data_IF_373577665432
#
_entry.id   IF_373577665432
#
_cell.length_a   1.000
_cell.length_b   1.000
_cell.length_c   1.000
_cell.angle_alpha   90.00
_cell.angle_beta   90.00
_cell.angle_gamma   90.00
#
_symmetry.space_group_name_H-M   'P 1'
#
loop_
_entity.id
_entity.type
_entity.pdbx_description
1 polymer ?
#
# COMPACT_ATOMS: atom_id res chain seq x y z
N UNK A 1 31.04 -12.01 11.23
CA UNK A 1 32.24 -11.92 9.92
C UNK A 1 33.42 -11.74 10.83
N UNK A 2 34.07 -11.08 11.04
CA UNK A 2 35.28 -10.53 11.72
C UNK A 2 35.76 -10.81 13.66
N UNK A 3 34.55 -11.01 14.23
CA UNK A 3 35.07 -11.96 15.37
C UNK A 3 35.19 -12.93 15.19
N UNK A 4 35.89 -13.97 14.33
CA UNK A 4 36.31 -15.68 14.28
C UNK A 4 37.53 -15.70 14.33
N UNK A 5 37.89 -15.26 15.69
CA UNK A 5 39.21 -15.80 16.30
C UNK A 5 39.02 -15.89 18.14
N UNK A 6 37.65 -16.69 18.18
CA UNK A 6 37.18 -17.43 19.36
C UNK A 6 37.44 -18.88 19.17
N UNK A 7 38.86 -19.71 19.52
CA UNK A 7 39.46 -20.24 19.47
C UNK A 7 38.04 -21.45 20.14
N UNK A 8 37.52 -22.25 18.93
CA UNK A 8 36.98 -23.84 19.28
C UNK A 8 36.42 -24.36 18.32
N UNK A 9 36.75 -25.46 17.60
CA UNK A 9 36.25 -25.79 16.30
C UNK A 9 34.74 -26.09 15.90
N UNK A 10 34.55 -26.39 15.10
CA UNK A 10 32.56 -26.01 14.85
C UNK A 10 32.73 -25.37 12.60
N UNK A 11 32.17 -26.88 12.07
CA UNK A 11 31.89 -26.63 10.97
C UNK A 11 31.61 -25.31 10.68
N UNK A 12 31.97 -24.72 9.27
CA UNK A 12 31.88 -23.22 8.79
C UNK A 12 30.41 -23.91 8.61
N UNK A 13 29.09 -22.77 9.02
CA UNK A 13 27.91 -22.66 9.20
C UNK A 13 27.29 -22.65 8.11
N UNK A 14 26.69 -23.79 7.39
CA UNK A 14 26.09 -23.65 6.17
C UNK A 14 24.71 -22.48 5.95
N UNK A 15 24.24 -22.41 7.09
CA UNK A 15 23.20 -21.63 7.64
C UNK A 15 23.52 -20.23 7.12
N UNK A 16 24.78 -19.89 7.50
CA UNK A 16 25.27 -18.21 7.57
C UNK A 16 25.78 -17.83 5.60
N UNK A 17 25.97 -18.94 5.24
CA UNK A 17 26.22 -19.24 3.78
C UNK A 17 24.74 -18.75 3.00
N UNK A 18 23.92 -19.55 3.91
CA UNK A 18 22.62 -18.97 2.84
C UNK A 18 21.85 -18.48 3.11
N UNK A 19 22.40 -17.41 4.06
CA UNK A 19 21.01 -16.21 4.61
C UNK A 19 21.68 -15.18 3.89
N UNK A 20 22.83 -14.36 3.58
CA UNK A 20 23.35 -13.53 2.87
C UNK A 20 22.68 -13.26 1.27
N UNK A 21 22.97 -14.54 0.51
CA UNK A 21 22.22 -14.84 -0.62
C UNK A 21 20.47 -14.56 -0.42
N UNK A 22 20.13 -15.27 0.70
CA UNK A 22 18.64 -15.10 0.79
C UNK A 22 18.44 -13.81 1.40
N UNK A 23 18.89 -13.04 1.72
CA UNK A 23 18.97 -11.23 2.36
C UNK A 23 19.23 -10.66 0.76
N UNK A 24 19.81 -10.78 -0.01
CA UNK A 24 19.97 -10.24 -1.14
C UNK A 24 19.02 -10.54 -2.34
N UNK A 25 18.48 -11.89 -2.19
CA UNK A 25 17.17 -11.93 -3.09
C UNK A 25 16.29 -11.12 -3.06
N UNK A 26 15.90 -10.90 -1.40
CA UNK A 26 14.75 -10.11 -1.06
C UNK A 26 14.74 -8.70 -0.67
N UNK A 27 15.94 -8.11 -1.12
CA UNK A 27 15.90 -6.63 -0.87
C UNK A 27 15.62 -6.15 -1.91
N UNK A 28 14.78 -5.36 -2.16
CA UNK A 28 14.66 -3.72 -3.07
C UNK A 28 15.47 -3.08 -3.35
N UNK A 29 16.40 -2.35 -2.68
CA UNK A 29 17.03 -1.49 -2.74
C UNK A 29 17.91 -1.76 -1.55
N UNK A 30 19.11 -1.63 -2.15
CA UNK A 30 20.83 -1.74 -0.60
C UNK A 30 21.11 -0.24 -0.66
N UNK A 31 20.56 0.45 0.41
CA UNK A 31 21.18 1.95 0.60
C UNK A 31 22.40 2.04 1.52
N UNK A 32 23.24 2.74 1.30
CA UNK A 32 24.40 2.60 2.06
C UNK A 32 25.01 4.11 2.93
N UNK A 33 24.17 4.52 4.19
CA UNK A 33 24.49 6.08 4.47
C UNK A 33 24.99 5.57 5.86
N UNK A 34 26.29 6.21 6.50
CA UNK A 34 27.19 6.71 5.22
C UNK A 34 27.77 5.78 4.65
N UNK A 35 28.51 5.95 3.48
CA UNK A 35 28.89 5.27 2.10
C UNK A 35 30.10 5.88 2.39
N UNK A 36 31.36 5.49 3.46
CA UNK A 36 33.00 6.01 3.31
C UNK A 36 33.60 5.89 2.11
N UNK A 37 34.65 6.42 2.32
CA UNK A 37 35.76 6.38 1.11
C UNK A 37 36.24 4.68 0.65
N UNK A 38 35.96 3.77 1.99
CA UNK A 38 36.96 2.66 2.04
C UNK A 38 35.47 1.38 1.34
N UNK A 39 34.50 1.83 1.62
CA UNK A 39 32.98 1.00 1.20
C UNK A 39 32.94 1.49 0.39
N UNK A 40 33.35 2.73 -0.90
CA UNK A 40 33.30 3.37 -2.24
C UNK A 40 34.17 2.62 -2.95
N UNK A 41 35.52 2.66 -2.31
CA UNK A 41 36.57 1.17 -3.29
C UNK A 41 36.28 0.10 -3.36
N UNK A 42 36.02 -0.32 -2.04
CA UNK A 42 35.68 -1.73 -2.44
C UNK A 42 34.58 -2.02 -3.01
N UNK A 43 33.50 -1.45 -3.10
CA UNK A 43 32.35 -1.70 -4.31
C UNK A 43 32.90 -1.37 -5.43
N UNK A 44 33.52 -0.49 -6.19
CA UNK A 44 34.23 0.23 -6.78
C UNK A 44 34.53 -0.97 -7.97
N UNK A 45 35.74 -1.99 -6.98
CA UNK A 45 36.60 -2.87 -7.15
C UNK A 45 35.90 -4.22 -6.70
N UNK A 46 34.84 -4.41 -6.35
CA UNK A 46 34.72 -6.10 -6.57
C UNK A 46 35.08 -6.86 -5.59
N UNK A 47 35.27 -6.09 -4.18
CA UNK A 47 36.32 -6.44 -3.05
C UNK A 47 34.96 -7.41 -2.18
N UNK A 48 34.51 -8.31 -1.77
CA UNK A 48 33.62 -9.42 -1.17
C UNK A 48 34.21 -9.78 0.43
N UNK A 49 35.03 -9.05 1.25
CA UNK A 49 35.48 -9.31 2.75
C UNK A 49 34.66 -9.28 3.96
N UNK A 50 33.56 -8.31 3.49
CA UNK A 50 33.12 -8.72 4.79
C UNK A 50 31.73 -8.73 4.60
N UNK A 51 30.49 -8.65 5.09
CA UNK A 51 29.11 -9.07 5.13
C UNK A 51 28.44 -7.89 4.32
N UNK A 52 28.37 -6.40 4.50
CA UNK A 52 27.81 -5.97 3.26
C UNK A 52 28.16 -5.51 1.86
N UNK A 53 29.75 -5.82 1.96
CA UNK A 53 30.50 -5.71 0.25
C UNK A 53 30.21 -7.06 -0.12
N UNK A 54 29.83 -8.65 0.24
CA UNK A 54 29.27 -9.52 -0.12
C UNK A 54 28.21 -9.91 -0.48
N UNK A 55 27.14 -9.04 0.41
CA UNK A 55 25.69 -8.49 -0.17
C UNK A 55 25.73 -7.85 -1.34
N UNK A 56 26.72 -6.64 -1.37
CA UNK A 56 26.41 -5.29 -2.48
C UNK A 56 26.70 -6.74 -3.70
N UNK A 57 27.50 -7.46 -3.95
CA UNK A 57 27.94 -8.37 -5.03
C UNK A 57 27.32 -8.97 -5.24
N UNK A 58 26.25 -9.70 -4.52
CA UNK A 58 25.33 -10.79 -4.63
C UNK A 58 24.37 -10.24 -4.56
N UNK A 59 23.87 -9.09 -4.56
CA UNK A 59 22.54 -8.81 -4.89
C UNK A 59 22.45 -7.81 -6.34
N UNK A 60 21.14 -8.15 -6.51
CA UNK A 60 20.98 -7.41 -7.83
C UNK A 60 20.03 -6.14 -8.15
N UNK A 61 19.50 -5.98 -6.77
CA UNK A 61 18.77 -4.94 -6.22
C UNK A 61 19.75 -3.54 -6.28
N UNK A 62 18.92 -2.23 -6.93
CA UNK A 62 19.84 -0.85 -7.09
C UNK A 62 20.09 -0.57 -6.10
N UNK A 63 21.22 0.44 -6.38
CA UNK A 63 22.22 -0.02 -5.26
C UNK A 63 22.34 1.79 -5.28
N UNK A 64 21.74 2.74 -3.62
CA UNK A 64 22.20 3.89 -3.58
C UNK A 64 23.34 4.10 -2.28
N UNK A 65 23.96 5.26 -2.91
CA UNK A 65 24.36 5.34 -1.61
C UNK A 65 24.97 6.82 -1.65
N UNK A 66 24.86 6.61 0.11
CA UNK A 66 25.22 8.44 0.98
C UNK A 66 26.67 8.64 1.44
N UNK A 67 27.40 9.15 0.03
CA UNK A 67 28.86 9.25 0.72
C UNK A 67 28.81 10.58 2.05
N UNK A 68 30.16 10.35 2.78
CA UNK A 68 30.34 11.27 3.99
C UNK A 68 31.88 10.82 4.53
N UNK A 69 32.38 12.43 4.48
CA UNK A 69 33.88 12.07 4.24
C UNK A 69 34.60 13.44 4.29
N UNK A 70 35.76 12.73 5.10
CA UNK A 70 36.45 13.81 4.82
C UNK A 70 36.93 15.13 3.43
N UNK A 71 36.65 16.06 3.50
CA UNK A 71 36.67 17.11 2.20
C UNK A 71 37.86 16.54 1.41
N UNK A 72 39.14 15.78 1.78
CA UNK A 72 40.45 15.77 1.16
C UNK A 72 39.95 14.41 0.30
N UNK A 73 39.49 13.71 1.06
CA UNK A 73 39.19 12.17 1.05
C UNK A 73 38.14 12.72 0.26
N UNK A 74 37.07 13.39 0.12
CA UNK A 74 35.95 13.66 -1.11
C UNK A 74 36.64 13.67 -2.54
N UNK A 75 37.54 14.53 -2.12
CA UNK A 75 38.51 15.21 -3.53
C UNK A 75 39.40 14.81 -4.21
N UNK A 76 39.78 13.62 -3.40
CA UNK A 76 40.78 12.78 -3.59
C UNK A 76 40.61 11.95 -5.37
N UNK A 77 41.53 12.15 -6.36
CA UNK A 77 41.14 11.18 -7.41
C UNK A 77 40.51 9.83 -7.48
N UNK A 78 41.23 9.58 -6.21
CA UNK A 78 40.95 7.80 -6.70
C UNK A 78 38.99 7.67 -6.23
N UNK A 79 38.74 8.65 -5.18
CA UNK A 79 37.10 8.88 -4.51
C UNK A 79 36.49 9.34 -5.83
N UNK A 80 36.80 9.89 -6.38
CA UNK A 80 36.18 10.45 -7.36
C UNK A 80 35.95 9.49 -8.73
N UNK A 81 36.80 8.77 -8.64
CA UNK A 81 37.25 7.81 -9.83
C UNK A 81 36.35 6.65 -9.65
N UNK A 82 36.09 6.20 -8.12
CA UNK A 82 35.67 5.21 -7.97
C UNK A 82 34.09 4.94 -7.59
N UNK A 83 33.19 6.94 -7.34
CA UNK A 83 32.07 6.84 -7.44
C UNK A 83 31.53 6.94 -8.68
N UNK A 84 32.34 7.34 -10.30
CA UNK A 84 32.78 7.53 -11.17
C UNK A 84 32.32 5.86 -12.08
N UNK A 85 33.00 4.87 -11.77
CA UNK A 85 32.90 3.57 -11.56
C UNK A 85 31.96 2.79 -11.30
N UNK A 86 31.31 3.63 -10.37
CA UNK A 86 30.13 3.01 -9.36
C UNK A 86 28.79 3.82 -9.91
N UNK A 87 28.92 4.73 -10.90
CA UNK A 87 28.16 5.33 -11.54
C UNK A 87 27.58 4.52 -12.98
N UNK A 88 28.47 4.52 -13.61
CA UNK A 88 28.21 3.90 -14.95
C UNK A 88 28.21 2.20 -14.24
N UNK A 89 28.12 1.62 -13.21
CA UNK A 89 27.78 0.19 -13.23
C UNK A 89 25.96 0.42 -12.87
N UNK A 90 25.57 1.78 -12.76
CA UNK A 90 23.97 1.82 -12.10
C UNK A 90 23.93 2.55 -10.54
N UNK A 91 24.90 2.60 -9.58
CA UNK A 91 24.94 3.21 -8.61
C UNK A 91 23.94 4.44 -8.40
N UNK A 92 23.42 4.99 -7.77
CA UNK A 92 22.47 6.23 -7.41
C UNK A 92 23.68 6.75 -6.33
N UNK A 93 24.17 7.73 -6.50
CA UNK A 93 25.40 8.59 -5.76
C UNK A 93 24.70 9.67 -5.09
N UNK A 94 23.98 9.94 -3.45
CA UNK A 94 23.22 10.94 -3.08
C UNK A 94 24.78 12.08 -2.97
N UNK A 95 24.66 13.09 -3.47
CA UNK A 95 26.09 14.31 -3.16
C UNK A 95 25.80 14.69 -1.80
N UNK A 96 27.13 14.65 -1.32
CA UNK A 96 27.41 14.75 -0.15
C UNK A 96 26.86 16.61 0.01
N UNK A 97 25.83 16.97 1.45
CA UNK A 97 26.13 18.62 1.72
C UNK A 97 27.66 19.60 1.92
N UNK A 98 27.55 20.47 1.57
CA UNK A 98 28.51 20.95 1.73
C UNK A 98 28.55 22.07 2.96
N UNK A 99 29.17 21.79 4.13
CA UNK A 99 29.53 22.94 5.31
C UNK A 99 30.61 22.57 6.23
N UNK A 100 31.07 23.43 7.50
CA UNK A 100 31.65 23.09 8.23
C UNK A 100 31.96 21.52 8.86
N UNK A 101 32.63 20.91 8.63
CA UNK A 101 33.05 19.20 8.60
C UNK A 101 33.63 19.11 10.36
N UNK A 102 33.36 18.05 10.97
CA UNK A 102 33.84 17.70 12.64
C UNK A 102 35.86 18.01 12.41
N UNK A 103 36.46 18.25 11.28
CA UNK A 103 37.59 18.50 11.11
C UNK A 103 37.97 19.68 10.94
N UNK A 104 36.99 20.61 11.19
CA UNK A 104 37.58 22.24 11.04
C UNK A 104 37.50 22.62 9.69
N UNK A 105 37.20 21.96 8.76
CA UNK A 105 37.01 22.15 7.28
C UNK A 105 36.11 22.82 6.63
N UNK A 106 36.12 23.98 6.20
CA UNK A 106 34.94 23.79 5.03
C UNK A 106 34.56 23.14 3.24
N UNK A 107 33.84 22.71 2.96
CA UNK A 107 33.52 21.59 2.21
C UNK A 107 32.72 20.73 1.74
N UNK A 108 32.77 20.36 0.78
CA UNK A 108 31.76 18.94 0.45
C UNK A 108 32.29 18.14 1.15
N UNK A 109 31.49 16.96 1.98
CA UNK A 109 32.01 15.62 2.87
C UNK A 109 31.22 15.49 3.60
N UNK A 110 30.00 16.29 4.21
CA UNK A 110 29.34 15.97 5.15
C UNK A 110 28.01 15.23 4.35
N UNK A 111 27.79 14.45 5.29
CA UNK A 111 26.20 13.56 4.93
C UNK A 111 25.05 14.14 4.29
N UNK A 112 24.33 13.80 3.70
CA UNK A 112 23.31 14.68 3.32
C UNK A 112 22.43 14.73 4.38
N UNK A 113 21.29 15.44 4.08
CA UNK A 113 20.27 15.25 4.88
C UNK A 113 19.06 14.12 4.86
N UNK A 114 18.53 13.96 5.52
CA UNK A 114 17.64 12.88 5.22
C UNK A 114 17.00 12.96 4.64
N UNK A 115 15.84 13.84 4.44
CA UNK A 115 15.47 14.41 3.28
C UNK A 115 15.52 14.01 1.75
N UNK A 116 17.15 14.16 1.52
CA UNK A 116 17.66 14.29 0.18
C UNK A 116 18.18 12.89 -0.24
N UNK A 117 18.43 11.97 1.19
CA UNK A 117 18.54 10.42 1.20
C UNK A 117 17.63 9.59 0.79
N UNK A 118 15.99 9.74 1.60
CA UNK A 118 14.94 9.56 1.14
C UNK A 118 14.44 10.04 -0.13
N UNK A 119 14.43 11.13 -0.22
CA UNK A 119 13.88 11.20 -1.87
C UNK A 119 15.11 10.35 -3.28
N UNK A 120 16.08 10.10 -2.81
CA UNK A 120 16.39 9.39 -3.52
C UNK A 120 17.23 7.80 -3.61
N UNK A 121 16.40 7.24 -2.66
CA UNK A 121 15.59 6.00 -2.64
C UNK A 121 13.99 6.30 -3.35
N UNK A 122 13.14 6.90 -3.20
CA UNK A 122 12.28 7.04 -3.60
C UNK A 122 12.32 7.16 -5.33
N UNK A 123 13.17 7.89 -5.51
CA UNK A 123 13.47 8.07 -6.97
C UNK A 123 14.04 6.61 -7.50
N UNK A 124 14.79 5.87 -7.09
CA UNK A 124 15.59 4.97 -8.01
C UNK A 124 14.93 3.75 -7.66
N UNK A 125 13.58 3.72 -6.55
CA UNK A 125 12.35 2.72 -6.28
C UNK A 125 11.43 3.04 -7.68
N UNK A 126 11.46 4.47 -7.82
CA UNK A 126 10.05 4.66 -8.56
C UNK A 126 8.95 5.17 -7.94
N UNK A 127 8.98 5.41 -6.55
CA UNK A 127 7.57 5.44 -5.34
C UNK A 127 6.81 6.63 -6.20
N UNK A 128 5.85 6.27 -5.83
CA UNK A 128 4.94 7.65 -6.40
C UNK A 128 4.25 7.27 -5.06
N UNK A 129 4.30 9.38 -5.26
CA UNK A 129 3.75 9.74 -3.67
C UNK A 129 2.54 11.25 -4.58
N UNK A 130 1.72 10.54 -5.50
CA UNK A 130 1.16 11.65 -6.06
C UNK A 130 -0.55 11.08 -5.11
N UNK A 131 -0.49 10.63 -4.28
CA UNK A 131 -1.47 11.18 -2.97
C UNK A 131 -0.57 12.05 -1.48
N UNK A 132 0.46 12.59 -1.73
CA UNK A 132 1.21 13.30 -0.61
C UNK A 132 0.03 14.43 -0.33
N UNK A 133 -0.09 14.01 1.39
CA UNK A 133 -1.24 15.47 1.53
C UNK A 133 -2.72 14.82 1.71
N UNK A 134 -2.78 14.34 0.95
CA UNK A 134 -4.56 13.68 1.12
C UNK A 134 -4.53 12.57 1.78
N UNK A 135 -5.78 12.93 2.15
CA UNK A 135 -6.85 11.75 3.23
C UNK A 135 -7.92 10.82 2.22
N UNK A 136 -7.19 9.38 2.49
CA UNK A 136 -7.90 8.50 1.36
C UNK A 136 -8.80 7.69 2.84
N UNK A 137 -9.78 7.33 2.77
CA UNK A 137 -11.02 7.05 3.64
C UNK A 137 -10.88 5.44 2.61
N UNK A 138 -10.85 4.34 2.96
CA UNK A 138 -10.95 3.03 2.73
C UNK A 138 -12.04 2.36 3.89
N UNK A 139 -12.98 1.58 3.71
CA UNK A 139 -13.67 0.41 4.36
C UNK A 139 -12.82 -0.58 3.26
N UNK A 140 -13.22 -1.83 4.25
CA UNK A 140 -13.04 -3.19 4.35
C UNK A 140 -13.60 -4.41 5.29
N UNK A 141 -13.21 -5.57 4.96
CA UNK A 141 -13.93 -6.58 5.91
C UNK A 141 -15.17 -6.38 5.29
N UNK A 142 -15.93 -7.54 6.03
CA UNK A 142 -17.54 -8.10 6.69
C UNK A 142 -18.19 -7.07 7.16
N UNK A 143 -19.19 -6.85 7.12
CA UNK A 143 -20.09 -6.63 8.39
C UNK A 143 -20.83 -7.96 9.12
N UNK A 144 -20.75 -7.59 10.54
CA UNK A 144 -22.07 -9.03 11.12
C UNK A 144 -23.45 -7.81 11.44
N UNK A 145 -24.07 -8.67 11.52
CA UNK A 145 -25.66 -7.91 12.14
C UNK A 145 -25.86 -9.37 13.19
N UNK A 146 -26.01 -8.49 14.46
CA UNK A 146 -25.87 -9.66 15.31
C UNK A 146 -27.61 -10.02 15.05
N UNK A 147 -27.80 -11.35 15.29
CA UNK A 147 -29.11 -12.37 15.72
C UNK A 147 -29.36 -12.09 17.26
N UNK A 148 -28.12 -12.60 18.10
CA UNK A 148 -28.36 -12.80 19.46
C UNK A 148 -27.06 -12.75 19.69
N UNK A 149 -26.31 -12.58 21.08
CA UNK A 149 -24.92 -12.93 21.70
C UNK A 149 -24.22 -13.62 20.98
N UNK A 150 -24.59 -14.74 20.47
CA UNK A 150 -23.99 -15.76 19.81
C UNK A 150 -23.95 -16.18 18.40
N UNK A 151 -24.95 -15.46 17.71
CA UNK A 151 -25.54 -15.70 16.35
C UNK A 151 -25.36 -14.50 15.06
N UNK A 152 -25.00 -14.49 14.25
CA UNK A 152 -24.59 -13.34 13.69
C UNK A 152 -24.90 -13.55 11.97
N UNK A 153 -25.13 -12.42 11.12
CA UNK A 153 -25.57 -12.68 9.50
C UNK A 153 -24.12 -11.89 8.86
N UNK A 154 -23.58 -12.97 8.56
CA UNK A 154 -22.07 -12.08 7.40
C UNK A 154 -21.87 -12.63 6.11
N UNK A 155 -21.04 -11.44 5.25
CA UNK A 155 -20.35 -12.13 4.13
C UNK A 155 -19.16 -12.86 4.20
N UNK A 156 -18.98 -13.48 3.06
CA UNK A 156 -17.60 -13.90 2.95
C UNK A 156 -16.37 -13.38 2.51
N UNK A 157 -16.64 -12.11 2.88
CA UNK A 157 -15.62 -11.28 2.56
C UNK A 157 -13.87 -11.28 3.67
N UNK A 158 -12.96 -11.52 2.95
CA UNK A 158 -11.81 -11.87 3.88
C UNK A 158 -11.27 -10.55 4.35
N UNK A 159 -12.03 -8.67 3.31
CA UNK A 159 -11.16 -7.96 3.80
C UNK A 159 -9.81 -7.58 2.67
N UNK A 160 -9.15 -8.73 2.45
CA UNK A 160 -7.73 -8.14 1.56
C UNK A 160 -7.83 -7.24 0.48
N UNK A 161 -8.69 -7.34 -0.14
CA UNK A 161 -8.88 -6.09 -1.06
C UNK A 161 -8.78 -4.78 -0.44
N UNK A 162 -9.95 -4.16 0.34
CA UNK A 162 -9.90 -3.33 1.45
C UNK A 162 -8.31 -2.52 2.54
N UNK A 163 -7.88 -4.11 2.48
CA UNK A 163 -6.55 -3.82 3.20
C UNK A 163 -5.60 -3.58 2.05
N UNK A 164 -5.27 -4.41 1.38
CA UNK A 164 -4.53 -4.05 0.12
C UNK A 164 -4.50 -2.32 -0.90
N UNK A 165 -5.69 -1.88 -0.61
CA UNK A 165 -5.84 -0.75 -1.46
C UNK A 165 -5.91 0.47 -0.45
N UNK A 166 -5.77 0.10 0.86
CA UNK A 166 -5.33 0.50 2.31
C UNK A 166 -3.92 1.02 1.87
N UNK A 167 -3.11 -0.43 2.29
CA UNK A 167 -1.26 0.17 2.14
C UNK A 167 -0.89 0.35 0.66
N UNK A 168 -1.01 0.00 -0.17
CA UNK A 168 -1.25 0.97 -1.74
C UNK A 168 -0.81 2.54 -1.38
N UNK A 169 -2.20 3.04 -1.19
CA UNK A 169 -2.60 4.31 -1.08
C UNK A 169 -1.70 5.15 0.16
N UNK A 170 -1.03 4.24 0.90
CA UNK A 170 -0.19 4.87 2.65
C UNK A 170 0.90 4.54 1.48
N UNK A 171 1.41 3.95 0.86
CA UNK A 171 2.93 3.83 0.08
C UNK A 171 3.06 5.35 -0.68
N UNK A 172 1.79 5.15 -0.99
CA UNK A 172 1.92 6.78 -1.93
C UNK A 172 1.36 7.98 -1.45
N UNK A 173 2.16 7.91 -0.16
CA UNK A 173 2.03 8.87 0.76
C UNK A 173 0.81 9.60 1.29
N UNK A 174 -0.31 8.87 0.79
CA UNK A 174 -1.90 9.24 1.79
C UNK A 174 -2.06 8.99 3.50
N UNK A 175 -2.67 9.86 4.05
CA UNK A 175 -3.20 9.66 5.41
C UNK A 175 -4.33 8.80 5.11
N UNK A 176 -4.11 7.48 5.79
CA UNK A 176 -5.17 6.87 5.28
C UNK A 176 -6.24 6.34 6.48
N UNK A 177 -7.22 6.21 6.01
CA UNK A 177 -7.95 6.34 7.44
C UNK A 177 -8.82 4.71 7.04
N UNK A 178 -8.68 3.65 7.12
CA UNK A 178 -9.44 2.04 7.24
C UNK A 178 -10.47 1.93 8.13
N UNK A 179 -11.72 2.00 7.96
CA UNK A 179 -12.39 1.32 8.50
C UNK A 179 -12.64 -0.24 8.11
N UNK A 180 -12.70 -0.95 9.12
CA UNK A 180 -12.66 -2.25 9.01
C UNK A 180 -13.92 -2.72 9.66
N UNK A 181 -14.61 -3.35 9.17
CA UNK A 181 -15.18 -4.88 9.66
C UNK A 181 -14.47 -5.76 10.16
N UNK A 182 -14.80 -6.94 10.84
CA UNK A 182 -14.23 -8.09 11.66
C UNK A 182 -13.46 -8.70 10.46
N UNK A 183 -11.56 -8.63 10.96
CA UNK A 183 -11.07 -9.51 10.00
C UNK A 183 -9.67 -9.97 10.74
N UNK A 184 -8.94 -10.82 10.56
CA UNK A 184 -7.82 -11.23 11.20
C UNK A 184 -6.55 -10.83 10.50
N UNK A 185 -6.20 -9.73 9.72
CA UNK A 185 -5.49 -8.76 8.54
C UNK A 185 -4.92 -7.94 9.75
N UNK A 186 -3.86 -8.25 9.81
CA UNK A 186 -3.06 -7.01 10.49
C UNK A 186 -3.24 -5.77 9.45
N UNK A 187 -2.76 -4.63 10.39
CA UNK A 187 -3.01 -3.29 9.75
C UNK A 187 -1.64 -2.79 9.00
N UNK A 188 -2.19 -2.41 7.63
CA UNK A 188 -0.61 -2.18 7.18
C UNK A 188 -0.05 -0.68 7.76
N UNK A 189 1.58 -0.40 7.37
CA UNK A 189 2.16 0.34 8.16
C UNK A 189 2.01 2.12 7.69
N UNK A 190 1.87 2.62 8.58
CA UNK A 190 1.10 4.07 8.09
C UNK A 190 -0.76 4.47 8.10
N UNK A 191 -1.16 3.40 8.12
CA UNK A 191 -2.55 3.46 8.49
C UNK A 191 -3.64 3.28 9.69
N UNK A 192 -4.35 4.48 9.68
CA UNK A 192 -5.02 4.41 11.00
C UNK A 192 -6.79 3.72 10.39
N UNK A 193 -6.65 2.54 11.75
CA UNK A 193 -7.60 1.90 11.55
C UNK A 193 -8.82 2.37 12.37
N UNK A 194 -10.04 1.78 12.25
CA UNK A 194 -11.51 2.51 12.90
C UNK A 194 -12.02 1.03 12.82
N UNK A 195 -12.38 -0.13 13.90
CA UNK A 195 -12.81 -0.92 13.85
C UNK A 195 -14.38 -0.81 14.11
N UNK A 196 -15.11 -1.92 13.08
CA UNK A 196 -16.68 -1.60 13.51
C UNK A 196 -17.07 -2.97 13.10
N UNK A 197 -18.43 -2.98 13.65
CA UNK A 197 -18.97 -4.61 13.63
C UNK A 197 -20.04 -4.40 12.37
N UNK A 198 -20.93 -3.69 12.80
CA UNK A 198 -22.26 -4.11 11.74
C UNK A 198 -22.30 -2.84 10.75
N UNK A 199 -23.20 -2.92 9.87
CA UNK A 199 -23.58 -2.10 8.27
C UNK A 199 -23.76 -0.36 9.36
N UNK A 200 -24.74 -0.30 10.32
CA UNK A 200 -25.10 0.95 10.84
C UNK A 200 -23.33 1.12 11.56
N UNK A 201 -22.34 1.00 12.23
CA UNK A 201 -21.73 1.51 12.33
C UNK A 201 -20.39 1.57 11.52
N UNK A 202 -20.26 0.98 10.81
CA UNK A 202 -19.49 1.64 9.63
C UNK A 202 -20.07 2.47 8.93
N UNK A 203 -21.66 2.95 8.66
CA UNK A 203 -22.28 4.28 7.86
C UNK A 203 -21.79 5.25 9.10
N UNK A 204 -21.84 5.27 10.84
CA UNK A 204 -21.61 6.45 11.28
C UNK A 204 -20.38 6.47 11.26
N UNK A 205 -18.70 5.44 11.26
CA UNK A 205 -17.74 5.84 10.68
C UNK A 205 -17.67 6.25 9.96
N UNK A 206 -18.00 6.00 8.75
CA UNK A 206 -17.94 6.66 7.62
C UNK A 206 -18.32 8.12 7.26
N UNK A 207 -19.09 8.13 7.60
CA UNK A 207 -19.91 9.89 8.07
C UNK A 207 -18.97 10.66 8.87
N UNK A 208 -18.46 10.04 9.57
CA UNK A 208 -17.06 10.77 10.48
C UNK A 208 -16.03 11.59 10.23
N UNK A 209 -15.45 10.36 9.23
CA UNK A 209 -14.39 10.46 8.55
C UNK A 209 -14.30 10.95 7.12
N UNK A 210 -15.69 10.63 6.26
CA UNK A 210 -15.44 11.04 4.90
C UNK A 210 -15.45 12.75 4.32
N UNK A 211 -15.70 13.69 5.32
CA UNK A 211 -15.86 15.19 5.71
C UNK A 211 -14.29 15.46 5.28
N UNK A 212 -13.31 14.31 6.12
CA UNK A 212 -11.74 15.24 5.68
C UNK A 212 -10.68 14.30 4.60
N UNK A 213 -11.89 13.77 4.03
CA UNK A 213 -10.93 12.61 3.17
C UNK A 213 -11.20 13.39 1.53
N UNK A 214 -10.07 13.25 0.46
CA UNK A 214 -10.70 13.79 -0.79
C UNK A 214 -10.81 12.56 -1.31
N UNK A 215 -10.81 11.00 -1.15
CA UNK A 215 -11.23 9.90 -2.11
C UNK A 215 -12.00 9.21 -0.98
N UNK A 216 -12.74 8.53 -1.15
CA UNK A 216 -13.63 7.47 -0.39
C UNK A 216 -13.79 6.24 -1.25
N UNK A 217 -12.66 5.24 -0.51
CA UNK A 217 -12.82 3.76 -1.80
C UNK A 217 -13.75 2.59 -0.64
N UNK A 218 -15.04 1.99 -0.90
CA UNK A 218 -15.90 1.65 -0.42
C UNK A 218 -15.94 -0.09 -1.09
N UNK A 219 -14.65 -0.84 -0.16
CA UNK A 219 -14.56 -2.13 -0.87
C UNK A 219 -15.16 -3.15 0.38
N UNK A 220 -15.20 -2.55 1.46
CA UNK A 220 -15.80 -3.58 2.63
C UNK A 220 -17.44 -4.43 1.92
N UNK A 221 -17.51 -5.52 2.56
CA UNK A 221 -18.67 -6.56 1.97
C UNK A 221 -19.86 -5.76 2.96
N UNK A 222 -20.95 -4.75 2.87
CA UNK A 222 -21.96 -4.80 3.72
C UNK A 222 -22.78 -5.72 3.69
N UNK A 223 -23.35 -6.27 4.67
CA UNK A 223 -24.45 -7.03 4.47
C UNK A 223 -25.90 -5.85 4.46
N UNK A 224 -26.27 -6.25 3.37
CA UNK A 224 -27.43 -5.99 2.64
C UNK A 224 -28.61 -5.80 3.68
N UNK A 225 -28.80 -6.66 4.68
CA UNK A 225 -29.82 -6.93 5.43
C UNK A 225 -29.37 -6.51 7.01
N UNK A 226 -30.31 -6.82 8.07
CA UNK A 226 -29.89 -6.83 9.40
C UNK A 226 -31.22 -7.59 10.09
N UNK A 227 -31.02 -7.76 11.06
CA UNK A 227 -32.12 -8.70 12.06
C UNK A 227 -33.09 -7.45 12.32
N UNK A 228 -34.24 -6.99 12.14
CA UNK A 228 -34.92 -6.30 12.36
C UNK A 228 -35.31 -6.47 14.39
N UNK A 229 -35.07 -7.06 15.00
CA UNK A 229 -35.48 -7.23 16.41
C UNK A 229 -33.67 -8.10 17.07
N UNK A 230 -32.75 -7.68 16.83
CA UNK A 230 -31.90 -7.83 17.30
C UNK A 230 -32.23 -8.24 19.35
N UNK A 231 -31.72 -9.57 19.61
CA UNK A 231 -31.86 -10.29 21.33
C UNK A 231 -30.71 -9.65 22.37
N UNK A 232 -30.98 -9.68 22.74
CA UNK A 232 -29.57 -9.46 24.06
C UNK A 232 -29.31 -11.19 24.73
N UNK A 233 -30.29 -11.56 24.44
CA UNK A 233 -29.93 -12.73 24.84
C UNK A 233 -29.87 -14.34 24.01
N UNK A 234 -29.13 -15.29 24.34
CA UNK A 234 -29.24 -16.34 23.52
C UNK A 234 -30.09 -17.00 23.47
N UNK A 235 -30.56 -17.35 21.69
CA UNK A 235 -32.32 -17.82 21.70
C UNK A 235 -32.09 -19.17 21.93
N UNK A 236 -32.97 -19.85 22.98
CA UNK A 236 -32.94 -20.83 23.40
C UNK A 236 -33.03 -22.21 22.35
N UNK A 237 -32.97 -23.34 22.25
CA UNK A 237 -33.79 -24.14 21.19
C UNK A 237 -35.03 -24.26 21.65
N UNK A 238 -35.48 -24.39 20.43
CA UNK A 238 -37.11 -25.00 20.71
C UNK A 238 -37.43 -26.04 19.16
N UNK A 239 -38.38 -26.52 19.84
CA UNK A 239 -39.10 -27.76 18.82
C UNK A 239 -39.73 -26.99 17.34
N UNK A 240 -40.30 -25.87 17.71
CA UNK A 240 -40.72 -25.40 16.38
C UNK A 240 -39.51 -24.46 15.57
N UNK A 241 -40.39 -24.52 14.49
CA UNK A 241 -38.89 -22.95 13.48
C UNK A 241 -38.95 -21.94 13.78
N UNK A 242 -37.88 -21.93 13.96
CA UNK A 242 -37.72 -19.63 14.27
C UNK A 242 -37.70 -18.95 13.45
N UNK A 243 -38.20 -17.70 13.24
CA UNK A 243 -38.16 -17.01 12.23
C UNK A 243 -37.16 -15.27 12.87
N UNK A 244 -36.46 -15.36 11.67
CA UNK A 244 -35.85 -14.25 12.01
C UNK A 244 -36.13 -13.48 10.86
N UNK A 245 -36.61 -11.34 11.61
CA UNK A 245 -37.23 -11.12 10.83
C UNK A 245 -36.06 -10.07 9.78
N UNK A 246 -35.73 -10.14 9.05
CA UNK A 246 -34.85 -8.98 7.97
C UNK A 246 -35.50 -7.94 7.78
N UNK A 247 -34.46 -6.52 8.02
CA UNK A 247 -34.77 -5.25 7.42
C UNK A 247 -33.81 -5.10 6.55
N UNK A 248 -33.47 -4.00 5.35
CA UNK A 248 -32.57 -3.53 5.02
C UNK A 248 -31.67 -2.53 5.20
N UNK A 249 -30.15 -3.06 5.07
CA UNK A 249 -28.90 -1.93 6.00
C UNK A 249 -29.08 -0.64 4.81
N UNK A 250 -28.09 0.67 5.52
CA UNK A 250 -28.23 1.95 4.60
C UNK A 250 -27.10 1.73 3.49
N UNK A 251 -27.59 2.25 2.43
CA UNK A 251 -26.34 1.89 1.57
C UNK A 251 -25.72 3.16 2.03
N UNK A 252 -24.25 2.60 2.21
CA UNK A 252 -23.32 3.25 2.72
C UNK A 252 -22.81 4.00 1.07
N UNK A 253 -22.63 3.67 0.27
CA UNK A 253 -22.01 4.23 -1.28
C UNK A 253 -22.80 5.42 -1.65
N UNK A 254 -24.25 5.27 -1.37
CA UNK A 254 -25.25 5.98 -2.14
C UNK A 254 -25.38 7.06 -1.07
N UNK A 255 -25.91 6.97 0.10
CA UNK A 255 -25.29 7.86 1.50
C UNK A 255 -24.56 8.92 1.04
N UNK A 256 -23.07 8.46 0.79
CA UNK A 256 -21.72 9.28 0.96
C UNK A 256 -21.70 9.76 -0.16
N UNK A 257 -22.35 9.61 -1.50
CA UNK A 257 -22.23 9.83 -3.05
C UNK A 257 -23.10 10.84 -3.16
N UNK A 258 -23.82 10.72 -2.46
CA UNK A 258 -25.24 12.08 -2.30
C UNK A 258 -24.10 13.34 -2.23
N UNK A 259 -23.29 13.43 -1.11
CA UNK A 259 -22.74 14.66 -0.57
C UNK A 259 -21.32 15.02 -0.42
N UNK A 260 -21.15 14.08 -1.95
CA UNK A 260 -19.49 14.08 -2.10
C UNK A 260 -18.98 15.27 -2.31
N UNK A 261 -19.60 16.06 -2.82
CA UNK A 261 -19.26 17.41 -3.73
C UNK A 261 -17.56 17.36 -4.75
N UNK A 262 -16.67 17.49 -3.87
CA UNK A 262 -15.11 17.76 -5.24
C UNK A 262 -14.76 16.14 -4.91
N UNK A 263 -14.97 15.32 -3.78
CA UNK A 263 -14.46 13.93 -3.39
C UNK A 263 -15.05 12.90 -4.34
N UNK A 264 -13.84 12.41 -4.90
CA UNK A 264 -13.68 11.06 -5.67
C UNK A 264 -14.00 9.87 -4.52
N UNK A 265 -15.54 8.92 -5.24
CA UNK A 265 -15.96 7.79 -4.72
C UNK A 265 -16.03 6.44 -5.20
N UNK A 266 -15.05 5.92 -5.04
CA UNK A 266 -14.55 4.21 -5.58
C UNK A 266 -15.72 3.53 -5.19
N UNK A 267 -16.66 2.54 -5.39
CA UNK A 267 -17.35 1.53 -4.90
C UNK A 267 -16.67 0.48 -5.80
N UNK A 268 -17.23 -0.73 -4.77
CA UNK A 268 -17.30 -2.31 -5.72
C UNK A 268 -18.43 -2.90 -6.29
N UNK A 269 -18.23 -3.93 -6.90
CA UNK A 269 -19.29 -4.56 -6.85
C UNK A 269 -18.89 -6.19 -7.21
N UNK A 270 -19.54 -7.19 -6.95
CA UNK A 270 -19.34 -8.58 -7.03
C UNK A 270 -20.51 -9.00 -8.08
N UNK A 271 -20.53 -9.44 -9.14
CA UNK A 271 -21.95 -9.78 -10.21
C UNK A 271 -21.09 -10.90 -10.81
N UNK A 272 -22.43 -11.67 -10.87
CA UNK A 272 -22.35 -13.22 -10.83
C UNK A 272 -22.58 -12.73 -12.64
N UNK A 273 -23.65 -12.36 -12.64
CA UNK A 273 -23.61 -11.81 -14.30
C UNK A 273 -23.71 -10.90 -15.10
N UNK A 274 -24.50 -10.33 -16.13
CA UNK A 274 -24.13 -8.95 -16.76
C UNK A 274 -23.31 -7.99 -16.47
N UNK A 275 -21.95 -8.34 -15.77
CA UNK A 275 -20.90 -8.08 -15.17
C UNK A 275 -20.87 -6.37 -15.06
N UNK A 276 -20.64 -5.71 -16.70
CA UNK A 276 -20.54 -4.50 -17.57
C UNK A 276 -21.84 -3.87 -16.96
N UNK A 277 -22.81 -4.21 -17.27
CA UNK A 277 -24.39 -3.52 -17.39
C UNK A 277 -24.56 -3.07 -15.61
N UNK A 278 -24.61 -3.83 -15.08
CA UNK A 278 -24.52 -3.73 -13.75
C UNK A 278 -23.86 -3.08 -13.28
N UNK A 279 -22.31 -2.96 -13.60
CA UNK A 279 -21.50 -2.30 -12.76
C UNK A 279 -21.95 -0.50 -13.19
N UNK A 280 -22.11 -0.71 -14.71
CA UNK A 280 -22.18 1.24 -15.36
C UNK A 280 -23.90 1.64 -14.93
N UNK A 281 -24.49 0.68 -14.12
CA UNK A 281 -26.10 0.97 -13.86
C UNK A 281 -25.62 1.40 -12.49
N UNK A 282 -25.01 0.88 -11.78
CA UNK A 282 -24.56 0.84 -10.47
C UNK A 282 -23.52 1.94 -10.14
N UNK A 283 -22.52 2.69 -11.12
CA UNK A 283 -22.06 3.76 -11.24
C UNK A 283 -22.65 5.24 -11.50
N UNK A 284 -23.67 4.89 -12.49
CA UNK A 284 -24.91 5.81 -12.42
C UNK A 284 -25.90 6.29 -11.16
N UNK A 285 -26.49 4.88 -10.59
CA UNK A 285 -27.10 5.21 -10.14
C UNK A 285 -27.14 5.47 -8.42
N UNK A 286 -25.29 5.00 -8.06
CA UNK A 286 -25.16 5.23 -6.61
C UNK A 286 -23.68 6.69 -6.94
N UNK A 287 -24.47 7.32 -8.00
CA UNK A 287 -23.29 8.52 -7.82
C UNK A 287 -21.74 8.19 -7.83
N UNK A 288 -21.01 7.42 -8.19
CA UNK A 288 -20.11 6.95 -7.94
C UNK A 288 -19.16 7.28 -9.38
N UNK A 289 -17.82 8.04 -8.72
CA UNK A 289 -16.93 8.50 -10.07
C UNK A 289 -15.97 6.76 -10.43
N UNK A 290 -16.07 5.65 -9.78
CA UNK A 290 -14.96 4.29 -10.40
C UNK A 290 -16.09 3.58 -9.62
N UNK A 291 -16.44 2.56 -10.72
CA UNK A 291 -16.72 1.22 -10.00
C UNK A 291 -15.67 -0.16 -10.05
N UNK A 292 -15.53 -0.97 -9.58
CA UNK A 292 -14.60 -1.41 -9.44
C UNK A 292 -15.52 -3.35 -9.49
N UNK A 293 -15.88 -3.68 -10.85
CA UNK A 293 -16.46 -5.09 -10.75
C UNK A 293 -15.68 -5.96 -10.97
N UNK A 294 -16.20 -6.94 -10.06
CA UNK A 294 -15.49 -8.38 -9.75
C UNK A 294 -16.10 -9.59 -10.39
N UNK A 295 -15.83 -10.21 -11.33
CA UNK A 295 -16.49 -10.99 -12.37
C UNK A 295 -15.82 -12.86 -11.19
N UNK A 296 -17.31 -12.42 -9.95
CA UNK A 296 -17.37 -14.10 -9.06
C UNK A 296 -16.85 -15.30 -10.27
N UNK A 297 -17.38 -15.26 -10.95
CA UNK A 297 -17.45 -16.38 -12.15
C UNK A 297 -16.36 -16.99 -12.37
N UNK A 298 -15.09 -16.20 -12.72
CA UNK A 298 -14.51 -16.11 -13.49
C UNK A 298 -12.81 -17.11 -12.63
N UNK A 299 -12.54 -17.97 -13.35
CA UNK A 299 -11.64 -18.93 -12.39
C UNK A 299 -10.55 -18.22 -11.57
N UNK A 300 -10.22 -18.47 -10.45
CA UNK A 300 -9.48 -17.68 -9.33
C UNK A 300 -9.55 -16.05 -9.12
N UNK A 301 -11.13 -16.06 -9.64
CA UNK A 301 -11.94 -14.63 -8.99
C UNK A 301 -13.11 -14.82 -8.05
N UNK A 302 -11.98 -14.83 -6.76
CA UNK A 302 -12.84 -15.01 -5.30
C UNK A 302 -12.49 -14.02 -4.06
N UNK A 303 -13.92 -14.15 -3.37
CA UNK A 303 -13.31 -13.54 -2.60
C UNK A 303 -12.30 -13.61 -1.66
N UNK A 304 -11.91 -14.63 -1.07
CA UNK A 304 -10.89 -15.50 -0.24
C UNK A 304 -9.40 -15.58 -1.32
N UNK A 305 -9.35 -15.79 -2.33
CA UNK A 305 -7.99 -15.86 -3.35
C UNK A 305 -7.20 -14.75 -2.98
N UNK A 306 -6.40 -14.63 -3.39
CA UNK A 306 -5.31 -13.53 -3.58
C UNK A 306 -5.01 -12.48 -5.01
N UNK A 307 -5.89 -13.76 -6.33
CA UNK A 307 -5.94 -12.77 -7.13
C UNK A 307 -7.17 -12.49 -7.18
N UNK A 308 -7.68 -11.29 -8.71
CA UNK A 308 -8.94 -10.71 -8.75
C UNK A 308 -9.11 -10.76 -10.49
N UNK A 309 -9.75 -10.71 -10.90
CA UNK A 309 -10.05 -10.28 -12.41
C UNK A 309 -11.36 -9.11 -12.04
N UNK A 310 -10.81 -7.96 -12.47
CA UNK A 310 -11.77 -7.06 -12.67
C UNK A 310 -11.51 -5.83 -13.47
N UNK A 311 -13.19 -5.32 -13.74
CA UNK A 311 -13.13 -4.37 -15.06
C UNK A 311 -13.00 -2.72 -13.96
N UNK A 312 -12.55 -2.28 -14.16
CA UNK A 312 -12.81 -0.65 -13.66
C UNK A 312 -13.98 0.19 -14.92
N UNK A 313 -14.79 0.86 -14.28
CA UNK A 313 -16.01 1.04 -14.85
C UNK A 313 -15.82 2.93 -14.27
N UNK A 314 -15.29 3.81 -15.33
CA UNK A 314 -14.89 5.25 -14.89
C UNK A 314 -16.01 6.11 -15.77
N UNK A 315 -16.60 7.35 -14.80
CA UNK A 315 -17.43 7.97 -15.07
C UNK A 315 -17.42 8.82 -16.01
N UNK A 316 -16.71 8.45 -16.33
CA UNK A 316 -15.85 9.25 -17.97
C UNK A 316 -16.31 8.11 -19.13
N UNK A 317 -16.81 7.20 -18.56
CA UNK A 317 -17.28 6.09 -19.88
C UNK A 317 -16.21 5.08 -20.30
N UNK A 318 -14.89 4.76 -20.15
CA UNK A 318 -14.17 4.02 -20.29
C UNK A 318 -14.18 3.08 -19.69
N UNK A 319 -14.05 1.45 -19.53
CA UNK A 319 -14.23 0.40 -19.01
C UNK A 319 -12.29 -0.03 -19.23
N UNK A 320 -11.96 -0.14 -18.48
CA UNK A 320 -10.67 -0.60 -18.45
C UNK A 320 -10.37 -2.18 -17.45
N UNK A 321 -10.67 -3.38 -18.62
CA UNK A 321 -10.37 -4.95 -17.93
C UNK A 321 -8.97 -4.87 -17.73
N UNK A 322 -8.62 -5.66 -16.43
CA UNK A 322 -7.40 -5.96 -16.18
C UNK A 322 -7.64 -7.24 -15.76
N UNK A 323 -6.64 -7.75 -17.03
CA UNK A 323 -5.94 -9.48 -16.97
C UNK A 323 -6.19 -9.79 -15.32
N UNK A 324 -5.53 -10.80 -14.99
CA UNK A 324 -5.38 -11.98 -13.38
C UNK A 324 -4.59 -11.17 -12.78
N UNK A 325 -4.14 -10.39 -11.76
CA UNK A 325 -3.32 -10.02 -11.29
C UNK A 325 -3.86 -10.51 -9.69
N UNK A 326 -2.80 -9.86 -9.09
CA UNK A 326 -2.35 -9.73 -7.43
C UNK A 326 -3.67 -8.74 -6.66
N UNK A 327 -4.22 -9.14 -5.28
CA UNK A 327 -5.28 -7.59 -5.06
C UNK A 327 -4.03 -6.44 -5.40
N UNK A 328 -2.71 -6.09 -4.62
CA UNK A 328 -1.89 -5.32 -4.71
C UNK A 328 -1.50 -4.71 -5.87
N UNK A 329 -1.62 -5.26 -7.00
CA UNK A 329 -1.88 -4.74 -8.19
C UNK A 329 -2.69 -4.04 -8.84
N UNK A 330 -3.79 -4.92 -8.05
CA UNK A 330 -5.63 -4.03 -8.49
C UNK A 330 -5.30 -2.81 -8.16
N UNK A 331 -5.55 -2.67 -6.59
CA UNK A 331 -5.09 -1.55 -5.83
C UNK A 331 -4.21 -0.80 -6.09
N UNK A 332 -3.26 -0.64 -6.27
CA UNK A 332 -2.31 0.19 -7.72
C UNK A 332 -3.09 0.66 -8.75
N UNK A 333 -3.57 0.03 -9.50
CA UNK A 333 -4.69 0.66 -10.74
C UNK A 333 -5.75 0.90 -10.57
N UNK A 334 -6.35 0.93 -9.21
CA UNK A 334 -7.25 1.50 -8.97
C UNK A 334 -7.32 3.31 -8.23
N UNK A 335 -5.68 3.46 -7.56
CA UNK A 335 -5.43 4.09 -7.45
C UNK A 335 -4.34 5.36 -8.69
N UNK A 336 -4.42 4.60 -9.61
CA UNK A 336 -3.92 5.34 -10.81
C UNK A 336 -4.95 5.93 -11.24
N UNK A 337 -6.52 4.89 -11.50
CA UNK A 337 -7.27 5.64 -12.28
C UNK A 337 -8.11 6.49 -11.22
N UNK A 338 -7.72 6.95 -10.12
CA UNK A 338 -8.39 7.57 -9.36
C UNK A 338 -7.22 9.28 -9.76
N UNK A 339 -6.41 8.77 -9.87
CA UNK A 339 -5.14 9.90 -9.91
C UNK A 339 -5.58 10.95 -10.94
N UNK A 340 -6.15 9.78 -12.05
CA UNK A 340 -6.19 10.51 -13.42
C UNK A 340 -7.77 10.78 -13.39
N UNK A 341 -8.93 10.24 -12.88
CA UNK A 341 -9.81 11.07 -12.69
C UNK A 341 -10.07 12.35 -11.77
N UNK A 342 -8.93 12.66 -10.95
CA UNK A 342 -8.95 13.44 -10.17
C UNK A 342 -8.28 14.66 -10.92
N UNK A 343 -7.37 14.33 -11.75
CA UNK A 343 -6.83 15.30 -12.99
C UNK A 343 -7.44 16.17 -13.78
N UNK A 344 -8.68 14.69 -14.71
CA UNK A 344 -9.32 15.57 -15.20
C UNK A 344 -10.90 16.14 -14.64
N UNK A 345 -10.94 16.12 -13.19
CA UNK A 345 -11.87 17.24 -12.68
C UNK A 345 -11.16 18.91 -12.04
N UNK A 346 -10.12 18.49 -12.40
CA UNK A 346 -9.60 19.64 -11.87
C UNK A 346 -8.83 20.48 -13.26
N UNK A 347 -8.52 20.03 -14.32
CA UNK A 347 -8.42 20.52 -15.79
C UNK A 347 -9.83 21.16 -16.08
N UNK A 348 -11.13 20.55 -16.46
CA UNK A 348 -12.27 20.59 -16.16
C UNK A 348 -12.92 22.14 -15.68
N UNK A 349 -12.45 22.28 -14.33
CA UNK A 349 -12.72 23.32 -13.14
C UNK A 349 -11.98 24.34 -13.40
N UNK A 350 -10.44 24.43 -13.99
CA UNK A 350 -9.38 25.67 -14.76
C UNK A 350 -10.64 25.59 -15.97
N UNK A 351 -11.23 25.41 -16.31
CA UNK A 351 -11.51 25.92 -18.01
C UNK A 351 -13.04 26.51 -17.94
N UNK A 352 -13.72 26.20 -16.62
CA UNK A 352 -15.22 26.97 -16.46
C UNK A 352 -15.10 28.44 -15.85
N UNK A 353 -14.16 28.68 -15.23
CA UNK A 353 -13.43 30.36 -14.56
C UNK A 353 -12.99 30.92 -15.35
#
# INVERSE_FOLDING_TARGET
ITDLFAESGGEANLESAIEHIAVAQRTDLLLVAPATADVIAKFARGLADDFLTTLHLASTAPVVLAPAMNVNMWNHPATQENLERLRARGAHIVQPDEGYLACGMTGPGRLAGQEAIVAAVHEVLKLQRDFAGETVLVTAGPTCEDIDPVRYITNRSSGKMGYAVAEAAARRGARVVLISGPTSLDVPAGVERVNVRTALEMQQAVRQHFAKASVGIFAAAVADYRPAEPVSQKIKRSKEPHEIRLEPNPDILASVAADKGARLVVGFAAETDRVAENARKKLATKNADLIVANDVTAEGAGFDLDTNVVTLFARDGRDLPLPKMTKSEVAGHILDEVVRLRSALRAAAQHSD
#
